data_IF_559661397663
#
_entry.id   IF_559661397663
#
_cell.length_a   1.000
_cell.length_b   1.000
_cell.length_c   1.000
_cell.angle_alpha   90.00
_cell.angle_beta   90.00
_cell.angle_gamma   90.00
#
_symmetry.space_group_name_H-M   'P 1'
#
loop_
_entity.id
_entity.type
_entity.pdbx_description
1 polymer ?
#
# COMPACT_ATOMS: atom_id res chain seq x y z
N UNK A 1 -3.02 -21.07 12.49
CA UNK A 1 -2.15 -19.97 11.93
C UNK A 1 -3.41 -18.53 11.61
N UNK A 2 -2.64 -17.69 12.17
CA UNK A 2 -2.80 -16.18 11.72
C UNK A 2 -2.91 -16.15 10.73
N UNK A 3 -4.55 -16.54 9.93
CA UNK A 3 -4.73 -16.22 8.69
C UNK A 3 -5.16 -14.51 8.63
N UNK A 4 -3.82 -13.35 8.58
CA UNK A 4 -3.96 -11.97 8.44
C UNK A 4 -4.17 -11.37 7.18
N UNK A 5 -5.75 -10.78 6.77
CA UNK A 5 -5.90 -10.58 5.63
C UNK A 5 -4.88 -9.43 4.58
N UNK A 6 -4.24 -8.97 5.39
CA UNK A 6 -2.74 -8.34 4.65
C UNK A 6 -1.95 -7.30 5.96
N UNK A 7 -1.07 -6.70 5.28
CA UNK A 7 0.18 -6.24 6.21
C UNK A 7 0.06 -4.66 6.42
N UNK A 8 -0.46 -4.11 7.00
CA UNK A 8 -0.64 -2.35 6.94
C UNK A 8 0.52 -1.71 7.80
N UNK A 9 1.21 -0.63 7.50
CA UNK A 9 2.15 0.30 7.84
C UNK A 9 0.84 1.27 7.98
N UNK A 10 1.40 1.79 9.23
CA UNK A 10 0.24 2.91 10.03
C UNK A 10 1.67 3.92 10.22
N UNK A 11 1.71 4.96 9.84
CA UNK A 11 2.44 5.93 9.95
C UNK A 11 2.18 7.66 10.41
N UNK A 12 2.13 7.88 11.65
CA UNK A 12 1.45 8.99 12.08
C UNK A 12 2.60 9.17 13.19
N UNK A 13 2.70 10.85 13.75
CA UNK A 13 3.10 11.09 14.82
C UNK A 13 2.95 10.87 15.79
N UNK A 14 1.28 11.03 16.14
CA UNK A 14 0.41 10.25 17.36
C UNK A 14 0.76 9.15 17.65
N UNK A 15 1.15 8.98 19.11
CA UNK A 15 1.13 7.52 19.24
C UNK A 15 -0.67 7.36 20.12
N UNK A 16 -1.14 7.94 20.41
CA UNK A 16 -2.56 7.53 20.63
C UNK A 16 -3.38 7.54 19.00
N UNK A 17 -3.06 8.19 18.28
CA UNK A 17 -3.68 7.70 17.04
C UNK A 17 -2.99 6.49 16.32
N UNK A 18 -1.65 6.08 16.32
CA UNK A 18 -1.58 4.82 15.84
C UNK A 18 -1.57 3.84 16.90
N UNK A 19 -2.02 4.17 18.09
CA UNK A 19 -2.61 2.68 19.29
C UNK A 19 -3.98 2.74 18.52
N UNK A 20 -4.79 3.10 18.32
CA UNK A 20 -6.04 3.26 18.38
C UNK A 20 -6.88 2.69 17.26
N UNK A 21 -5.76 2.81 15.94
CA UNK A 21 -5.63 2.21 14.75
C UNK A 21 -5.18 1.13 14.60
N UNK A 22 -4.07 0.98 15.09
CA UNK A 22 -3.52 -0.49 15.13
C UNK A 22 -4.41 -1.53 15.74
N UNK A 23 -5.01 -1.08 17.30
CA UNK A 23 -5.98 -1.93 18.13
C UNK A 23 -7.21 -2.40 16.66
N UNK A 24 -7.71 -1.71 16.39
CA UNK A 24 -8.80 -1.79 15.46
C UNK A 24 -8.71 -2.57 14.40
N UNK A 25 -7.39 -2.37 13.65
CA UNK A 25 -7.03 -2.99 12.23
C UNK A 25 -6.71 -4.37 12.51
N UNK A 26 -6.13 -4.71 13.61
CA UNK A 26 -5.73 -5.62 14.10
C UNK A 26 -6.76 -6.71 14.53
N UNK A 27 -8.25 -6.07 15.51
CA UNK A 27 -8.84 -6.39 15.27
C UNK A 27 -10.15 -7.01 14.26
N UNK A 28 -9.39 -6.24 13.47
CA UNK A 28 -10.06 -6.48 12.07
C UNK A 28 -9.52 -7.54 10.85
N UNK A 29 -8.73 -8.26 11.83
CA UNK A 29 -7.77 -9.28 11.37
C UNK A 29 -6.45 -8.62 9.98
N UNK A 30 -5.80 -7.43 9.94
CA UNK A 30 -4.81 -6.67 9.45
C UNK A 30 -3.92 -6.93 10.66
N UNK A 31 -2.35 -7.42 10.32
CA UNK A 31 -1.34 -7.34 10.93
C UNK A 31 -0.63 -5.66 10.62
N UNK A 32 -0.41 -5.22 11.44
CA UNK A 32 -0.28 -3.62 11.53
C UNK A 32 1.28 -3.55 12.11
N UNK A 33 2.00 -2.33 11.77
CA UNK A 33 3.30 -2.78 12.01
C UNK A 33 3.16 -1.18 12.08
N UNK A 34 3.77 0.13 12.99
CA UNK A 34 3.87 1.62 13.01
C UNK A 34 4.99 2.09 13.00
N UNK A 35 4.67 3.37 12.06
CA UNK A 35 6.19 4.40 12.26
C UNK A 35 5.60 5.49 12.67
N UNK A 36 6.26 5.90 13.17
CA UNK A 36 6.46 7.68 14.13
C UNK A 36 6.86 8.52 13.58
N UNK A 37 7.17 8.61 12.13
CA UNK A 37 8.20 9.41 10.96
C UNK A 37 8.05 9.04 9.32
N UNK A 38 8.11 9.71 8.67
CA UNK A 38 8.37 9.59 7.52
C UNK A 38 9.80 8.24 7.20
N UNK A 39 10.82 8.72 8.49
CA UNK A 39 12.18 8.13 7.68
C UNK A 39 11.98 6.68 8.46
N UNK A 40 11.19 6.57 9.83
CA UNK A 40 11.08 5.10 10.23
C UNK A 40 10.30 3.97 9.74
N UNK A 41 9.12 5.38 8.57
CA UNK A 41 8.48 4.68 8.05
C UNK A 41 9.76 3.62 6.67
N UNK A 42 10.35 4.69 5.83
CA UNK A 42 11.21 4.42 4.83
C UNK A 42 11.85 2.88 5.14
N UNK A 43 12.58 3.47 6.84
CA UNK A 43 13.35 2.01 7.27
C UNK A 43 12.92 0.43 7.45
N UNK A 44 11.40 0.97 7.60
CA UNK A 44 10.65 -0.54 7.73
C UNK A 44 10.32 -1.06 6.27
N UNK A 45 10.25 0.14 5.08
CA UNK A 45 9.74 -0.63 3.76
C UNK A 45 10.90 -1.44 3.28
N UNK A 46 11.93 -1.07 3.71
CA UNK A 46 13.31 -1.32 3.29
C UNK A 46 13.62 -2.73 3.55
N UNK A 47 13.19 -3.31 4.96
CA UNK A 47 13.26 -4.54 5.04
C UNK A 47 11.37 -5.35 4.92
N UNK A 48 10.49 -4.99 5.05
CA UNK A 48 9.16 -5.59 5.03
C UNK A 48 8.54 -5.07 3.62
N UNK A 49 7.85 -5.98 3.21
CA UNK A 49 7.36 -5.59 2.25
C UNK A 49 5.04 -5.33 2.98
N UNK A 50 4.57 -4.26 2.54
CA UNK A 50 3.28 -4.08 3.17
C UNK A 50 2.23 -4.06 1.80
N UNK A 51 1.15 -4.25 2.11
CA UNK A 51 -0.37 -4.36 1.67
C UNK A 51 -0.48 -2.67 1.02
N UNK A 52 -0.65 -1.91 2.28
CA UNK A 52 -1.02 -0.76 2.23
C UNK A 52 -0.16 0.15 3.33
N UNK A 53 -0.15 1.49 2.87
CA UNK A 53 0.61 2.55 3.85
C UNK A 53 -0.47 3.27 3.84
N UNK A 54 -1.47 3.28 5.78
CA UNK A 54 -1.80 4.45 5.60
C UNK A 54 -0.77 5.14 6.61
N UNK A 55 -1.00 6.89 6.03
CA UNK A 55 -0.20 7.83 5.72
C UNK A 55 -0.66 9.58 6.58
N UNK A 56 -0.30 9.64 7.73
CA UNK A 56 -0.78 11.38 8.35
C UNK A 56 0.29 12.38 6.88
N UNK A 57 -0.42 13.28 6.42
CA UNK A 57 -0.06 14.17 5.53
C UNK A 57 0.79 15.43 6.82
N UNK A 58 0.79 15.61 8.37
CA UNK A 58 0.99 16.63 9.10
C UNK A 58 2.12 16.08 10.20
N UNK A 59 3.24 15.65 9.74
CA UNK A 59 4.01 14.95 10.68
C UNK A 59 5.28 16.35 10.77
N UNK A 60 6.04 16.39 11.52
CA UNK A 60 7.44 17.30 12.08
C UNK A 60 8.30 16.73 11.12
N UNK A 61 9.09 17.56 10.84
CA UNK A 61 9.88 16.98 9.57
C UNK A 61 9.80 17.15 8.58
N UNK A 62 9.75 15.99 7.94
CA UNK A 62 9.26 15.28 6.42
C UNK A 62 7.78 14.99 6.51
N UNK A 63 6.93 15.31 5.95
CA UNK A 63 5.67 15.64 5.76
C UNK A 63 4.85 14.52 5.08
N UNK A 64 3.87 13.69 5.47
CA UNK A 64 3.74 12.62 4.23
C UNK A 64 2.84 12.72 2.37
N UNK A 65 3.43 14.18 1.72
CA UNK A 65 3.33 14.54 0.69
C UNK A 65 4.70 14.74 0.41
N UNK A 66 5.62 14.95 0.72
CA UNK A 66 6.93 15.02 0.56
C UNK A 66 7.32 13.57 0.81
N UNK A 67 7.06 12.52 1.64
CA UNK A 67 7.31 11.45 1.42
C UNK A 67 6.99 10.56 0.21
N UNK A 68 5.52 10.83 -0.05
CA UNK A 68 5.18 10.46 -1.63
C UNK A 68 5.68 10.85 -2.72
N UNK A 69 5.82 12.13 -2.67
CA UNK A 69 6.54 12.70 -4.00
C UNK A 69 7.70 11.90 -3.84
N UNK A 70 8.85 11.32 -3.06
CA UNK A 70 10.04 11.00 -2.85
C UNK A 70 10.07 10.20 -3.35
N UNK A 71 8.79 8.86 -3.04
CA UNK A 71 9.00 7.36 -2.66
C UNK A 71 8.06 6.92 -3.64
N UNK A 72 7.02 7.45 -4.39
CA UNK A 72 6.09 6.94 -5.22
C UNK A 72 6.93 6.05 -6.51
N UNK A 73 7.73 6.62 -6.70
CA UNK A 73 8.33 6.02 -8.50
C UNK A 73 8.89 4.74 -8.01
N UNK A 74 9.37 4.33 -6.25
CA UNK A 74 10.09 3.26 -5.74
C UNK A 74 9.08 2.36 -5.09
N UNK A 75 8.14 2.99 -4.57
CA UNK A 75 7.18 1.83 -3.72
C UNK A 75 5.95 1.81 -4.82
N UNK A 76 5.58 0.77 -4.95
CA UNK A 76 4.50 0.05 -5.47
C UNK A 76 3.00 -0.19 -4.61
N UNK A 77 3.11 0.31 -3.42
CA UNK A 77 2.29 0.12 -2.48
C UNK A 77 1.16 1.48 -2.42
N UNK A 78 -0.03 0.62 -2.49
CA UNK A 78 -0.88 1.98 -2.34
C UNK A 78 -1.04 2.33 -0.78
N UNK A 79 -1.18 3.53 -0.65
CA UNK A 79 -1.29 4.74 0.01
C UNK A 79 -2.78 5.45 0.16
N UNK A 80 -2.95 5.60 1.49
CA UNK A 80 -4.34 6.52 2.33
C UNK A 80 -3.55 7.43 2.72
N UNK A 81 -3.76 8.64 2.26
CA UNK A 81 -3.75 10.08 3.21
C UNK A 81 -4.58 10.32 4.20
N UNK A 82 -4.29 10.55 5.51
CA UNK A 82 -4.87 11.39 6.67
C UNK A 82 -4.51 12.70 6.33
N UNK A 83 -5.38 13.45 6.47
CA UNK A 83 -5.67 14.63 6.25
C UNK A 83 -6.04 15.49 7.29
N UNK A 84 -5.70 17.11 8.13
CA UNK A 84 -6.91 17.64 8.89
C UNK A 84 -8.60 18.17 8.05
N UNK A 85 -9.35 18.47 9.25
CA UNK A 85 -10.59 18.62 8.16
C UNK A 85 -10.36 20.18 7.70
N UNK A 86 -10.70 20.29 6.53
CA UNK A 86 -10.44 21.92 5.66
C UNK A 86 -9.37 21.38 4.82
N UNK A 87 -8.62 20.71 5.01
CA UNK A 87 -7.01 20.98 3.88
C UNK A 87 -7.46 20.33 2.82
N UNK A 88 -8.46 20.76 1.80
CA UNK A 88 -8.94 20.68 0.32
C UNK A 88 -7.99 20.79 -0.23
N UNK A 89 -6.67 21.67 -0.20
CA UNK A 89 -5.85 21.70 -0.73
C UNK A 89 -4.92 20.62 -0.99
N UNK A 90 -4.82 19.61 0.22
CA UNK A 90 -3.91 18.91 0.36
C UNK A 90 -4.16 17.73 0.04
N UNK A 91 -5.86 16.90 0.29
CA UNK A 91 -6.32 16.14 -0.49
C UNK A 91 -5.94 16.29 -2.20
N UNK A 92 -6.37 17.38 -2.78
CA UNK A 92 -6.08 17.07 -4.13
C UNK A 92 -4.18 16.78 -4.53
N UNK A 93 -4.15 18.11 -3.98
CA UNK A 93 -2.22 17.55 -4.15
C UNK A 93 -1.74 16.05 -4.03
N UNK A 94 -2.40 15.91 -2.83
CA UNK A 94 -1.86 14.06 -2.11
C UNK A 94 -2.50 13.22 -3.58
N UNK A 95 -3.33 13.12 -4.20
CA UNK A 95 -3.80 12.33 -5.49
C UNK A 95 -2.96 12.51 -6.73
N UNK A 96 -2.26 14.10 -7.16
CA UNK A 96 -2.15 14.40 -8.14
C UNK A 96 -0.21 13.80 -7.78
N UNK A 97 -0.10 13.38 -6.67
CA UNK A 97 1.39 12.92 -6.24
C UNK A 97 1.60 11.71 -6.35
N UNK A 98 0.09 10.82 -6.42
CA UNK A 98 -0.16 9.47 -6.56
C UNK A 98 -0.64 9.03 -5.61
N UNK A 99 -1.39 9.41 -4.14
CA UNK A 99 -2.00 8.86 -3.08
C UNK A 99 -3.12 8.00 -3.96
N UNK A 100 -3.42 7.08 -3.28
CA UNK A 100 -4.53 5.98 -3.71
C UNK A 100 -6.18 6.50 -3.23
N UNK A 101 -6.09 7.31 -2.10
CA UNK A 101 -7.34 7.36 -1.40
C UNK A 101 -6.74 8.77 -0.21
N UNK A 102 -7.73 9.44 0.29
CA UNK A 102 -7.67 10.07 1.85
C UNK A 102 -8.65 9.81 2.93
N UNK A 103 -8.51 10.34 3.96
CA UNK A 103 -9.63 10.44 5.06
C UNK A 103 -9.34 11.49 6.04
N UNK A 104 -10.19 11.89 6.50
CA UNK A 104 -10.35 13.77 6.70
C UNK A 104 -10.10 12.92 8.67
N UNK A 105 -9.07 13.63 8.95
CA UNK A 105 -9.52 13.83 10.68
C UNK A 105 -10.25 14.43 10.91
N UNK A 106 -10.61 14.27 12.51
CA UNK A 106 -11.45 12.79 12.96
C UNK A 106 -12.34 11.99 11.79
N UNK A 107 -12.25 10.73 12.50
CA UNK A 107 -12.45 9.60 11.22
C UNK A 107 -13.08 8.49 11.91
N UNK A 108 -14.58 7.92 11.68
CA UNK A 108 -14.02 6.43 12.47
C UNK A 108 -13.88 5.42 11.81
N UNK A 109 -12.99 4.83 12.39
CA UNK A 109 -12.42 3.58 12.11
C UNK A 109 -13.00 2.65 11.45
N UNK A 110 -13.92 2.72 11.23
CA UNK A 110 -14.64 2.18 10.61
C UNK A 110 -14.73 2.32 9.09
N UNK A 111 -14.54 3.11 8.81
CA UNK A 111 -14.52 4.06 7.85
C UNK A 111 -13.21 3.69 6.95
N UNK A 112 -12.34 3.81 8.42
CA UNK A 112 -10.90 3.64 7.09
C UNK A 112 -10.99 1.81 7.10
N UNK A 113 -10.90 1.38 7.30
CA UNK A 113 -11.34 -0.35 7.62
C UNK A 113 -12.07 -0.67 6.10
N UNK A 114 -12.97 0.23 5.23
CA UNK A 114 -13.78 0.03 4.34
C UNK A 114 -12.72 0.71 3.33
N UNK A 115 -12.25 1.67 3.46
CA UNK A 115 -11.33 2.19 2.65
C UNK A 115 -10.08 1.20 2.24
N UNK A 116 -9.52 0.61 3.18
CA UNK A 116 -8.27 -0.20 2.97
C UNK A 116 -9.23 -1.86 2.56
N UNK A 117 -10.01 -2.07 2.52
CA UNK A 117 -10.82 -3.27 1.64
C UNK A 117 -11.05 -2.37 0.15
N UNK A 118 -11.69 -1.74 0.36
CA UNK A 118 -12.16 -1.13 -1.20
C UNK A 118 -10.53 -1.14 -1.95
N UNK A 119 -9.22 -0.59 -1.76
CA UNK A 119 -8.11 -0.17 -2.33
C UNK A 119 -7.51 -1.92 -2.60
N UNK A 120 -7.62 -2.45 -1.33
CA UNK A 120 -7.17 -4.21 -1.59
C UNK A 120 -7.63 -5.33 -2.39
N UNK A 121 -8.60 -5.24 -2.99
CA UNK A 121 -9.88 -5.58 -3.60
C UNK A 121 -9.01 -5.15 -4.89
N UNK A 122 -9.34 -3.72 -5.21
CA UNK A 122 -8.50 -3.26 -6.50
C UNK A 122 -7.31 -3.90 -6.99
N UNK A 123 -6.79 -3.39 -5.89
CA UNK A 123 -5.49 -3.95 -6.35
C UNK A 123 -4.68 -5.67 -6.33
N UNK A 124 -5.94 -6.28 -6.10
CA UNK A 124 -6.00 -8.08 -6.12
C UNK A 124 -6.45 -8.15 -7.66
N UNK A 125 -7.53 -7.38 -7.88
CA UNK A 125 -7.98 -7.32 -9.45
C UNK A 125 -7.04 -7.03 -10.43
N UNK A 126 -6.43 -5.87 -10.01
CA UNK A 126 -5.30 -5.34 -10.65
C UNK A 126 -3.82 -6.60 -11.35
N UNK A 127 -3.66 -6.85 -10.10
CA UNK A 127 -2.63 -8.07 -9.75
C UNK A 127 -3.22 -9.45 -10.69
N UNK A 128 -4.41 -9.71 -11.13
CA UNK A 128 -4.73 -10.62 -11.59
C UNK A 128 -5.17 -10.55 -13.03
N UNK A 129 -4.69 -8.91 -13.55
CA UNK A 129 -4.84 -8.44 -15.40
C UNK A 129 -3.05 -8.72 -15.36
N UNK A 130 -2.36 -9.40 -14.89
CA UNK A 130 -0.90 -9.05 -15.08
C UNK A 130 -0.40 -10.73 -15.12
N UNK A 131 -1.14 -11.66 -14.70
CA UNK A 131 -1.34 -12.87 -15.83
C UNK A 131 -1.64 -12.92 -16.83
N UNK A 132 -1.02 -13.28 -18.00
CA UNK A 132 -1.20 -14.03 -19.12
C UNK A 132 -1.37 -15.23 -19.63
N UNK A 133 -2.28 -15.65 -19.95
CA UNK A 133 -2.50 -16.84 -20.52
C UNK A 133 -2.95 -17.38 -22.44
N UNK A 134 -1.79 -17.82 -22.77
CA UNK A 134 -2.33 -18.24 -23.73
C UNK A 134 -1.65 -19.97 -23.82
N UNK A 135 -3.16 -20.86 -24.75
CA UNK A 135 -3.00 -21.76 -24.86
C UNK A 135 -2.68 -22.54 -23.80
N UNK A 136 -1.50 -23.25 -23.59
CA UNK A 136 -1.07 -24.01 -22.18
C UNK A 136 0.11 -23.65 -21.37
N UNK A 137 0.82 -22.04 -22.09
CA UNK A 137 0.91 -21.02 -21.28
C UNK A 137 0.73 -20.44 -20.05
N UNK A 138 1.21 -20.20 -18.71
CA UNK A 138 0.69 -19.24 -18.25
C UNK A 138 1.39 -18.41 -17.63
N UNK A 139 1.74 -17.24 -17.74
CA UNK A 139 2.94 -16.19 -17.05
C UNK A 139 2.46 -15.27 -16.51
N UNK A 140 2.64 -15.19 -15.12
CA UNK A 140 2.70 -14.45 -14.35
C UNK A 140 3.67 -13.54 -14.14
N UNK A 141 3.11 -12.38 -14.34
CA UNK A 141 4.20 -11.37 -14.04
C UNK A 141 4.63 -10.38 -12.75
N UNK A 142 3.48 -11.08 -11.63
CA UNK A 142 3.56 -10.72 -10.72
C UNK A 142 4.73 -11.73 -10.14
N UNK A 143 4.90 -13.05 -10.02
CA UNK A 143 5.94 -14.27 -9.98
C UNK A 143 6.65 -13.81 -10.17
N UNK A 144 7.02 -13.83 -11.55
CA UNK A 144 8.49 -13.70 -12.33
C UNK A 144 8.03 -14.97 -12.54
N UNK A 145 6.85 -15.95 -13.21
CA UNK A 145 7.33 -17.09 -13.72
C UNK A 145 6.39 -17.10 -15.09
N UNK A 146 6.75 -18.44 -15.65
CA UNK A 146 5.90 -18.91 -17.06
C UNK A 146 5.76 -20.39 -16.39
N UNK A 147 4.49 -20.68 -16.52
CA UNK A 147 4.13 -22.09 -16.41
C UNK A 147 4.24 -22.49 -17.42
N UNK A 148 4.23 -23.46 -18.27
CA UNK A 148 4.12 -24.47 -18.97
C UNK A 148 4.20 -25.47 -18.92
N UNK A 149 2.77 -26.46 -19.17
CA UNK A 149 2.78 -27.44 -18.75
C UNK A 149 2.81 -28.12 -17.63
N UNK A 150 3.70 -29.07 -17.10
CA UNK A 150 3.97 -28.99 -15.73
C UNK A 150 5.70 -28.49 -15.57
N UNK A 151 5.90 -27.68 -16.53
CA UNK A 151 7.25 -26.59 -16.29
C UNK A 151 7.32 -25.09 -15.99
N UNK A 152 7.83 -25.15 -14.78
CA UNK A 152 8.27 -23.63 -14.48
C UNK A 152 9.27 -22.69 -14.75
N UNK A 153 9.45 -21.47 -15.33
CA UNK A 153 10.69 -21.07 -15.39
C UNK A 153 10.27 -19.67 -15.01
N UNK A 154 11.33 -19.45 -14.38
CA UNK A 154 11.55 -17.80 -13.78
C UNK A 154 11.92 -17.04 -14.67
N UNK A 155 11.42 -15.76 -14.84
CA UNK A 155 11.57 -14.72 -15.73
C UNK A 155 12.52 -13.07 -14.49
N UNK A 156 13.02 -13.09 -14.96
CA UNK A 156 13.74 -11.89 -14.76
C UNK A 156 13.04 -10.62 -14.75
N UNK A 157 13.70 -9.16 -14.36
CA UNK A 157 12.30 -8.36 -14.59
C UNK A 157 12.49 -7.35 -15.85
N UNK A 158 13.97 -7.73 -16.81
CA UNK A 158 14.36 -7.06 -17.97
C UNK A 158 13.08 -7.86 -18.79
N UNK A 159 12.95 -9.57 -19.23
CA UNK A 159 12.43 -10.01 -19.60
C UNK A 159 10.80 -9.72 -19.30
N UNK A 160 10.70 -9.14 -17.79
CA UNK A 160 9.12 -8.68 -17.66
C UNK A 160 8.65 -7.26 -18.20
N UNK A 161 9.82 -6.46 -18.29
CA UNK A 161 9.42 -5.10 -18.35
C UNK A 161 9.31 -5.33 -20.42
N UNK A 162 10.25 -6.60 -21.23
CA UNK A 162 9.71 -7.12 -22.70
C UNK A 162 8.27 -7.63 -22.82
N UNK A 163 7.33 -8.82 -21.80
CA UNK A 163 6.26 -8.81 -21.60
C UNK A 163 5.25 -7.88 -21.25
N UNK A 164 5.76 -6.79 -20.79
CA UNK A 164 4.62 -5.78 -20.49
C UNK A 164 4.29 -4.71 -21.55
N UNK A 165 4.81 -5.18 -22.51
CA UNK A 165 4.71 -3.89 -23.74
C UNK A 165 3.84 -4.64 -24.52
#
# INVERSE_FOLDING_TARGET
MNDFIAHILVVDDDDGIRSLVKQYLNKNKFLVTTADSAEDAIEKILIIRFDLIVLDVMMPGKNGLEFIRENKKKIDTPIILLTAKGETNDRVKGLEIGADDYLSKPFEPKELILRIKNILTKTKTNNQKRVIIFDNIKIDLNKLLILKDTSEFKINNTEKIILEK
#
